data_IF_241158725316
#
_entry.id   IF_241158725316
#
_cell.length_a   1.000
_cell.length_b   1.000
_cell.length_c   1.000
_cell.angle_alpha   90.00
_cell.angle_beta   90.00
_cell.angle_gamma   90.00
#
_symmetry.space_group_name_H-M   'P 1'
#
loop_
_entity.id
_entity.type
_entity.pdbx_description
1 polymer ?
#
# COMPACT_ATOMS: atom_id res chain seq x y z
N UNK A 1 -13.25 22.37 30.08
CA UNK A 1 -12.90 21.24 31.47
C UNK A 1 -13.43 20.02 30.71
N UNK A 2 -12.42 19.54 30.55
CA UNK A 2 -11.22 18.29 30.28
C UNK A 2 -12.05 17.56 31.03
N UNK A 3 -13.33 16.11 30.31
CA UNK A 3 -13.50 15.36 30.69
C UNK A 3 -12.36 14.07 30.50
N UNK A 4 -11.72 13.69 32.12
CA UNK A 4 -10.89 12.67 32.46
C UNK A 4 -11.33 11.40 31.39
N UNK A 5 -10.46 10.69 30.37
CA UNK A 5 -10.94 9.55 29.67
C UNK A 5 -10.08 8.63 30.80
N UNK A 6 -11.44 8.27 31.93
CA UNK A 6 -11.46 7.39 32.47
C UNK A 6 -11.81 5.63 32.16
N UNK A 7 -11.08 5.02 31.55
CA UNK A 7 -11.17 3.46 31.24
C UNK A 7 -10.69 3.15 30.66
N UNK A 8 -9.40 3.97 29.95
CA UNK A 8 -8.36 2.80 29.69
C UNK A 8 -7.24 1.98 29.95
N UNK A 9 -7.79 0.48 29.98
CA UNK A 9 -6.79 -0.27 30.29
C UNK A 9 -5.00 0.27 30.07
N UNK A 10 -4.35 0.17 31.15
CA UNK A 10 -2.55 0.15 30.96
C UNK A 10 -2.40 -0.30 29.95
N UNK A 11 -1.78 0.36 28.38
CA UNK A 11 -1.04 -0.92 28.06
C UNK A 11 -0.11 -1.95 28.46
N UNK A 12 -0.04 -3.05 27.97
CA UNK A 12 1.00 -4.29 28.45
C UNK A 12 2.34 -3.62 28.06
N UNK A 13 3.21 -3.81 29.57
CA UNK A 13 4.40 -2.98 29.09
C UNK A 13 5.05 -4.56 27.81
N UNK A 14 6.42 -4.03 26.96
CA UNK A 14 6.54 -4.86 26.05
C UNK A 14 8.07 -5.12 26.63
N UNK A 15 8.52 -6.31 25.94
CA UNK A 15 9.95 -7.10 27.07
C UNK A 15 10.62 -6.30 25.71
N UNK A 16 12.06 -5.97 26.43
CA UNK A 16 13.08 -5.60 25.57
C UNK A 16 14.58 -6.62 25.86
N UNK A 17 14.66 -7.05 24.78
CA UNK A 17 15.88 -8.57 25.31
C UNK A 17 15.10 -9.65 26.22
N UNK A 18 15.65 -10.27 27.17
CA UNK A 18 15.41 -11.39 28.45
C UNK A 18 14.78 -10.66 29.87
N UNK A 19 14.87 -9.67 29.78
CA UNK A 19 14.61 -9.33 31.34
C UNK A 19 13.98 -7.77 31.52
N UNK A 20 14.18 -6.98 30.58
CA UNK A 20 13.41 -5.37 30.47
C UNK A 20 12.38 -5.27 30.28
N UNK A 21 11.37 -4.53 31.22
CA UNK A 21 9.99 -4.56 30.79
C UNK A 21 9.68 -2.66 30.66
N UNK A 22 9.37 -2.26 29.68
CA UNK A 22 9.22 -0.67 28.97
C UNK A 22 7.70 -0.80 29.40
N UNK A 23 7.73 0.37 29.84
CA UNK A 23 6.29 0.86 30.89
C UNK A 23 6.02 2.29 30.19
N UNK A 24 6.62 3.33 29.43
CA UNK A 24 6.54 4.55 28.67
C UNK A 24 5.90 4.21 27.67
N UNK A 25 4.83 5.11 27.27
CA UNK A 25 4.71 4.91 25.72
C UNK A 25 5.88 5.51 25.13
N UNK A 26 6.76 6.09 25.73
CA UNK A 26 7.98 6.33 24.60
C UNK A 26 9.00 5.47 24.40
N UNK A 27 9.47 4.87 25.45
CA UNK A 27 10.38 3.85 25.06
C UNK A 27 9.52 2.21 24.77
N UNK A 28 8.59 2.22 24.55
CA UNK A 28 7.90 1.57 24.14
C UNK A 28 7.58 1.71 22.34
N UNK A 29 7.34 3.23 22.04
CA UNK A 29 7.83 3.37 20.81
C UNK A 29 8.93 3.44 20.37
N UNK A 30 9.86 3.68 20.77
CA UNK A 30 11.45 3.19 20.71
C UNK A 30 11.38 1.98 20.38
N UNK A 31 11.32 1.02 21.21
CA UNK A 31 12.04 -0.44 20.86
C UNK A 31 10.83 -1.13 19.86
N UNK A 32 9.90 -0.41 19.82
CA UNK A 32 8.93 -0.76 18.23
C UNK A 32 9.61 -0.56 17.24
N UNK A 33 10.07 0.64 17.45
CA UNK A 33 10.87 1.25 16.35
C UNK A 33 12.10 0.52 15.86
N UNK A 34 12.74 0.02 16.62
CA UNK A 34 14.31 -0.18 16.51
C UNK A 34 13.74 -2.18 16.29
N UNK A 35 12.76 -2.95 16.41
CA UNK A 35 12.22 -4.21 16.08
C UNK A 35 11.75 -4.02 14.40
N UNK A 36 11.70 -2.86 14.12
CA UNK A 36 11.09 -2.49 13.02
C UNK A 36 12.15 -2.10 12.01
N UNK A 37 12.58 -1.71 12.33
CA UNK A 37 14.34 -1.35 11.41
C UNK A 37 15.05 -2.74 11.21
N UNK A 38 15.47 -3.13 12.45
CA UNK A 38 15.87 -4.51 12.26
C UNK A 38 15.17 -5.81 11.66
N UNK A 39 14.25 -5.50 11.52
CA UNK A 39 13.16 -6.22 10.42
C UNK A 39 13.36 -6.07 8.85
N UNK A 40 13.78 -4.98 8.81
CA UNK A 40 13.58 -4.53 7.31
C UNK A 40 15.49 -4.64 6.55
N UNK A 41 15.50 -5.59 6.18
CA UNK A 41 17.03 -6.04 5.51
C UNK A 41 16.85 -5.28 4.61
N UNK A 42 17.87 -4.00 3.79
CA UNK A 42 18.05 -3.52 2.53
C UNK A 42 18.85 -4.68 2.19
N UNK A 43 17.93 -5.76 1.29
CA UNK A 43 18.69 -6.77 0.20
C UNK A 43 18.98 -5.80 -0.81
N UNK A 44 20.70 -5.89 -0.84
CA UNK A 44 21.79 -5.26 -2.19
C UNK A 44 21.34 -6.62 -3.03
N UNK A 45 20.05 -5.98 -4.23
CA UNK A 45 20.67 -6.54 -5.81
C UNK A 45 21.81 -5.89 -6.64
N UNK A 46 22.56 -6.14 -7.18
CA UNK A 46 23.61 -5.77 -7.36
C UNK A 46 23.49 -5.34 -9.04
N UNK A 47 22.96 -6.87 -9.89
CA UNK A 47 22.44 -7.30 -10.94
C UNK A 47 21.30 -6.47 -11.33
N UNK A 48 19.85 -6.67 -10.76
CA UNK A 48 18.66 -5.97 -11.35
C UNK A 48 18.75 -4.46 -10.89
N UNK A 49 19.67 -3.61 -10.02
CA UNK A 49 19.90 -2.61 -10.21
C UNK A 49 20.31 -1.96 -11.63
N UNK A 50 21.28 -2.21 -12.30
CA UNK A 50 21.78 -2.17 -13.37
C UNK A 50 20.58 -1.72 -14.66
N UNK A 51 20.17 -3.39 -14.35
CA UNK A 51 18.94 -3.73 -15.82
C UNK A 51 18.28 -2.53 -15.56
N UNK A 52 17.84 -1.95 -14.42
CA UNK A 52 16.36 -1.27 -14.29
C UNK A 52 17.13 0.27 -14.75
N UNK A 53 18.00 0.75 -14.33
CA UNK A 53 18.30 1.91 -15.07
C UNK A 53 19.12 2.21 -16.28
N UNK A 54 19.48 0.96 -16.98
CA UNK A 54 19.47 0.79 -18.31
C UNK A 54 18.17 0.80 -19.08
N UNK A 55 17.02 0.49 -18.55
CA UNK A 55 16.07 0.11 -19.06
C UNK A 55 14.91 1.77 -18.67
N UNK A 56 15.02 2.25 -17.82
CA UNK A 56 14.49 3.62 -17.83
C UNK A 56 14.97 4.58 -18.50
N UNK A 57 16.62 4.54 -18.68
CA UNK A 57 16.95 5.32 -19.43
C UNK A 57 16.85 5.50 -21.66
N UNK A 58 16.19 4.54 -21.40
CA UNK A 58 16.13 4.10 -22.99
C UNK A 58 14.70 5.64 -23.64
N UNK A 59 15.07 6.13 -24.02
CA UNK A 59 13.93 7.23 -24.68
C UNK A 59 13.12 5.86 -25.53
N UNK A 60 11.93 5.62 -25.32
CA UNK A 60 10.71 5.05 -26.29
C UNK A 60 9.93 6.56 -26.75
N UNK A 61 9.40 6.13 -28.13
CA UNK A 61 9.24 7.02 -29.01
C UNK A 61 7.80 6.93 -28.55
N UNK A 62 6.93 8.01 -28.69
CA UNK A 62 5.50 7.98 -27.96
C UNK A 62 5.35 8.02 -27.11
N UNK A 63 5.21 9.05 -26.12
CA UNK A 63 4.55 9.46 -24.43
C UNK A 63 3.57 9.50 -24.97
N UNK A 64 2.45 8.24 -24.29
CA UNK A 64 0.84 8.46 -24.32
C UNK A 64 1.09 9.33 -22.54
N UNK A 65 0.53 10.49 -23.37
CA UNK A 65 -0.27 11.53 -22.57
C UNK A 65 -1.20 10.83 -21.14
N UNK A 66 -0.68 11.32 -20.18
CA UNK A 66 -1.40 10.50 -19.03
C UNK A 66 -2.11 11.80 -18.88
N UNK A 67 -3.33 11.86 -19.74
CA UNK A 67 -4.34 13.06 -19.53
C UNK A 67 -5.79 12.89 -18.62
N UNK A 68 -5.82 11.81 -18.49
CA UNK A 68 -7.48 11.27 -17.86
C UNK A 68 -7.32 11.45 -16.15
N UNK A 69 -7.23 12.61 -15.47
CA UNK A 69 -7.03 12.90 -14.59
C UNK A 69 -8.22 14.08 -14.37
N UNK A 70 -9.69 14.31 -14.54
CA UNK A 70 -10.95 14.58 -13.57
C UNK A 70 -11.14 15.71 -13.01
N UNK A 71 -11.83 16.71 -12.90
CA UNK A 71 -12.11 16.94 -11.40
C UNK A 71 -13.25 16.35 -11.00
N UNK A 72 -13.96 15.65 -11.78
CA UNK A 72 -15.37 15.03 -11.81
C UNK A 72 -14.69 13.47 -11.05
N UNK A 73 -13.65 12.70 -11.60
CA UNK A 73 -13.33 12.15 -10.64
C UNK A 73 -12.71 11.93 -9.28
N UNK A 74 -12.09 13.49 -9.36
CA UNK A 74 -11.69 13.44 -7.79
C UNK A 74 -13.01 14.12 -7.11
N UNK A 75 -13.68 14.60 -7.53
CA UNK A 75 -14.71 14.37 -6.97
C UNK A 75 -15.76 13.44 -6.36
N UNK A 76 -15.60 12.35 -7.20
CA UNK A 76 -16.15 10.86 -7.00
C UNK A 76 -15.52 10.28 -6.35
N UNK A 77 -14.08 10.60 -5.83
CA UNK A 77 -12.89 9.51 -5.16
C UNK A 77 -13.53 10.58 -3.61
N UNK A 78 -13.06 11.72 -3.54
CA UNK A 78 -13.72 12.68 -2.28
C UNK A 78 -15.10 11.93 -1.99
N UNK A 79 -15.91 12.23 -2.71
CA UNK A 79 -16.90 11.59 -1.97
C UNK A 79 -17.24 9.89 -1.49
N UNK A 80 -16.14 9.06 -2.02
CA UNK A 80 -16.34 7.90 -1.53
C UNK A 80 -15.32 7.58 -0.33
N UNK A 81 -14.41 8.61 0.45
CA UNK A 81 -13.78 8.81 1.47
C UNK A 81 -14.33 8.51 2.78
N UNK A 82 -13.71 7.20 3.53
CA UNK A 82 -14.85 6.61 4.60
C UNK A 82 -14.38 7.65 5.97
N UNK A 83 -15.43 8.27 6.56
CA UNK A 83 -15.62 9.43 7.48
C UNK A 83 -14.48 8.71 8.78
N UNK A 84 -13.79 9.03 9.65
CA UNK A 84 -13.76 8.95 10.95
C UNK A 84 -12.24 8.28 10.62
N UNK A 85 -11.47 8.01 9.55
CA UNK A 85 -10.11 7.45 9.21
C UNK A 85 -8.98 8.57 9.99
N UNK A 86 -8.53 7.99 10.87
CA UNK A 86 -7.19 9.02 11.50
C UNK A 86 -6.34 9.37 9.97
N UNK A 87 -6.05 10.45 10.43
CA UNK A 87 -5.32 11.79 9.63
C UNK A 87 -3.58 10.98 9.36
N UNK A 88 -3.37 11.50 8.82
CA UNK A 88 -1.68 11.65 7.88
C UNK A 88 -1.08 12.57 8.93
N UNK A 89 0.41 12.50 8.92
CA UNK A 89 1.11 13.88 9.52
C UNK A 89 0.77 15.47 9.06
N UNK A 90 -0.28 15.54 8.10
CA UNK A 90 -1.07 16.79 7.81
C UNK A 90 -1.98 17.20 8.30
N UNK A 91 -2.22 15.95 9.61
CA UNK A 91 -3.37 15.77 10.49
C UNK A 91 -4.94 16.43 9.58
N UNK A 92 -4.94 16.58 8.59
CA UNK A 92 -6.33 16.83 7.07
C UNK A 92 -7.47 15.51 7.75
N UNK A 93 -7.82 15.31 8.43
CA UNK A 93 -8.88 14.70 8.37
C UNK A 93 -10.36 14.18 7.11
N UNK A 94 -10.73 13.08 6.95
CA UNK A 94 -10.89 13.06 5.31
C UNK A 94 -12.52 13.81 5.51
N UNK A 95 -13.20 14.07 6.61
CA UNK A 95 -14.16 14.97 6.83
C UNK A 95 -13.61 16.50 5.68
N UNK A 96 -12.78 17.03 6.50
CA UNK A 96 -12.22 18.43 6.06
C UNK A 96 -12.03 18.41 4.26
N UNK A 97 -11.61 17.08 3.83
CA UNK A 97 -11.54 16.76 2.61
C UNK A 97 -12.63 16.92 1.84
N UNK A 98 -13.54 16.23 2.27
CA UNK A 98 -15.41 16.43 1.73
C UNK A 98 -15.98 17.70 1.70
N UNK A 99 -15.49 18.47 2.61
CA UNK A 99 -16.15 20.15 2.51
C UNK A 99 -15.60 21.15 1.45
N UNK A 100 -14.30 20.45 0.58
CA UNK A 100 -13.42 21.39 0.04
C UNK A 100 -14.88 22.02 -0.91
N UNK A 101 -14.73 23.24 -1.31
CA UNK A 101 -15.50 23.84 -2.20
C UNK A 101 -15.09 23.71 -3.63
N UNK A 102 -15.88 23.55 -4.76
CA UNK A 102 -15.33 23.12 -6.28
C UNK A 102 -14.21 23.93 -6.79
N UNK A 103 -14.00 24.73 -6.67
CA UNK A 103 -13.13 25.18 -6.98
C UNK A 103 -11.84 24.74 -6.87
N UNK A 104 -11.88 24.30 -4.90
CA UNK A 104 -10.58 23.88 -4.14
C UNK A 104 -10.77 22.59 -4.96
N UNK A 105 -11.50 21.53 -5.23
CA UNK A 105 -11.34 20.84 -6.02
C UNK A 105 -10.43 20.27 -7.38
N UNK A 106 -10.87 21.33 -7.86
CA UNK A 106 -10.62 21.70 -9.27
C UNK A 106 -9.34 22.21 -9.38
N UNK A 107 -8.63 23.12 -8.66
CA UNK A 107 -7.14 23.20 -8.25
C UNK A 107 -6.67 21.94 -8.08
N UNK A 108 -7.49 20.99 -6.79
CA UNK A 108 -6.70 20.08 -6.57
C UNK A 108 -5.97 18.67 -8.06
N UNK A 109 -7.04 19.01 -9.20
CA UNK A 109 -6.78 18.63 -10.15
C UNK A 109 -5.82 19.12 -10.78
N UNK A 110 -5.48 20.27 -11.64
CA UNK A 110 -4.67 20.62 -12.02
C UNK A 110 -3.48 20.39 -10.92
N UNK A 111 -3.35 20.01 -9.71
CA UNK A 111 -2.05 19.40 -8.93
C UNK A 111 -1.70 18.31 -9.10
N UNK A 112 -2.82 17.15 -9.39
CA UNK A 112 -2.95 15.63 -9.73
C UNK A 112 -2.20 15.35 -11.26
N UNK A 113 -2.44 16.37 -12.36
CA UNK A 113 -2.65 16.58 -13.44
C UNK A 113 -0.71 17.04 -13.91
N UNK A 114 -0.82 17.66 -12.70
CA UNK A 114 0.81 18.47 -13.30
C UNK A 114 1.98 17.38 -12.72
N UNK A 115 1.80 16.36 -11.57
CA UNK A 115 2.51 15.58 -11.07
C UNK A 115 2.74 14.49 -11.85
N UNK A 116 1.41 14.12 -12.42
CA UNK A 116 1.18 13.02 -13.60
C UNK A 116 2.24 13.27 -14.60
N UNK A 117 2.20 14.48 -15.24
CA UNK A 117 2.58 15.03 -16.42
C UNK A 117 4.35 15.28 -16.23
N UNK A 118 5.09 15.68 -14.57
CA UNK A 118 5.85 15.74 -14.50
C UNK A 118 6.36 14.28 -14.23
N UNK A 119 5.67 13.08 -13.87
CA UNK A 119 6.02 11.70 -13.07
C UNK A 119 6.85 11.63 -12.51
N UNK A 120 6.19 12.59 -11.30
CA UNK A 120 6.90 12.78 -9.98
C UNK A 120 6.10 12.79 -8.82
N UNK A 121 5.92 11.72 -7.97
CA UNK A 121 5.63 11.70 -6.62
C UNK A 121 5.26 12.69 -5.68
N UNK A 122 4.76 13.80 -5.26
CA UNK A 122 5.31 14.57 -4.40
C UNK A 122 5.89 13.86 -2.77
N UNK A 123 6.83 14.76 -2.32
CA UNK A 123 7.46 14.39 -1.02
C UNK A 123 6.43 14.41 0.11
N UNK A 124 5.78 15.67 0.08
CA UNK A 124 4.82 15.55 1.20
C UNK A 124 3.95 14.81 1.82
N UNK A 125 3.75 14.29 0.63
CA UNK A 125 2.35 12.92 0.11
C UNK A 125 3.12 11.65 0.65
N UNK A 126 4.71 11.63 0.57
CA UNK A 126 5.63 10.29 1.34
C UNK A 126 5.82 9.70 2.43
N UNK A 127 5.67 10.91 3.42
CA UNK A 127 5.57 11.16 4.52
C UNK A 127 4.84 10.48 5.57
N UNK A 128 4.60 9.25 6.36
CA UNK A 128 3.63 8.90 7.02
C UNK A 128 3.89 8.75 8.71
N UNK A 129 2.97 8.69 8.95
CA UNK A 129 2.64 8.86 10.51
C UNK A 129 2.58 7.12 10.86
N UNK A 130 3.79 6.51 11.54
CA UNK A 130 3.59 5.08 11.59
C UNK A 130 3.05 5.54 13.31
N UNK A 131 2.02 4.04 13.03
CA UNK A 131 1.06 3.46 14.20
C UNK A 131 1.14 2.17 14.41
N UNK A 132 1.41 1.37 15.31
CA UNK A 132 1.54 -0.11 15.64
C UNK A 132 0.23 -0.84 16.29
N UNK A 133 -0.03 -2.01 15.60
CA UNK A 133 -1.38 -2.64 15.85
C UNK A 133 -0.86 -4.61 16.15
N UNK A 134 -1.55 -4.96 17.57
CA UNK A 134 -0.71 -6.00 17.46
C UNK A 134 -1.60 -6.97 16.39
N UNK A 135 -1.12 -8.11 16.46
CA UNK A 135 -1.83 -9.25 15.65
C UNK A 135 -2.57 -9.93 17.03
N UNK A 136 -3.75 -10.63 16.40
CA UNK A 136 -5.02 -11.06 16.70
C UNK A 136 -4.73 -12.03 17.66
N UNK A 137 -4.48 -12.39 18.72
CA UNK A 137 -4.06 -14.01 19.83
C UNK A 137 -3.01 -14.08 19.76
N UNK A 138 -1.93 -13.06 19.83
CA UNK A 138 -0.39 -12.81 20.16
C UNK A 138 0.03 -12.18 21.25
N UNK A 139 1.05 -12.83 21.50
CA UNK A 139 1.84 -11.90 23.07
C UNK A 139 1.36 -10.95 22.71
N UNK A 140 1.15 -9.96 23.70
CA UNK A 140 1.08 -8.81 23.95
C UNK A 140 2.37 -8.19 23.81
N UNK A 141 3.23 -8.68 24.21
CA UNK A 141 4.32 -8.35 25.50
C UNK A 141 5.54 -8.26 24.29
N UNK A 142 5.50 -9.04 23.45
CA UNK A 142 6.48 -9.52 22.00
C UNK A 142 6.03 -8.24 21.11
N UNK A 143 7.56 -7.32 20.87
CA UNK A 143 7.60 -6.38 19.95
C UNK A 143 7.25 -6.93 18.19
N UNK A 144 7.40 -8.18 17.79
CA UNK A 144 7.81 -8.67 16.99
C UNK A 144 6.17 -9.38 16.68
N UNK A 145 5.36 -9.01 17.50
CA UNK A 145 3.50 -9.37 17.22
C UNK A 145 2.77 -8.39 16.64
N UNK A 146 3.57 -6.62 17.14
CA UNK A 146 3.24 -5.76 16.09
C UNK A 146 2.91 -5.75 14.65
N UNK A 147 2.11 -5.23 14.33
CA UNK A 147 1.78 -4.86 12.49
C UNK A 147 2.05 -3.22 12.87
N UNK A 148 3.37 -2.56 12.11
CA UNK A 148 3.12 -1.61 11.11
C UNK A 148 2.31 -1.07 10.42
N UNK A 149 1.55 0.29 10.92
CA UNK A 149 0.57 0.83 10.07
C UNK A 149 0.72 1.95 9.70
N UNK A 150 0.96 2.29 7.98
CA UNK A 150 1.91 3.70 7.95
C UNK A 150 0.29 4.52 7.81
N UNK A 151 0.14 5.74 8.27
CA UNK A 151 -1.18 6.83 7.96
C UNK A 151 -0.44 7.75 7.25
N UNK A 152 -0.37 7.44 6.22
CA UNK A 152 -0.59 8.60 4.79
C UNK A 152 -1.54 10.02 4.86
N UNK A 153 -1.36 10.76 4.40
CA UNK A 153 -2.23 12.15 3.97
C UNK A 153 -3.54 11.33 3.06
N UNK A 154 -4.57 12.41 3.85
CA UNK A 154 -5.85 11.75 2.86
C UNK A 154 -5.54 12.13 1.04
N UNK A 155 -4.79 13.42 0.77
CA UNK A 155 -4.41 13.55 -0.13
C UNK A 155 -3.55 13.20 -1.17
N UNK A 156 -2.61 12.12 -0.09
CA UNK A 156 -1.32 10.75 -0.72
C UNK A 156 -2.78 10.23 -1.14
N UNK A 157 -3.61 9.51 -0.49
CA UNK A 157 -4.48 8.37 -0.79
C UNK A 157 -5.56 8.43 -1.77
N UNK A 158 -6.02 9.78 -2.22
CA UNK A 158 -6.51 10.53 -2.80
C UNK A 158 -5.62 9.94 -4.65
N UNK A 159 -4.53 10.66 -4.66
CA UNK A 159 -3.43 10.79 -5.84
C UNK A 159 -3.32 9.13 -5.77
N UNK A 160 -2.68 8.29 -4.81
CA UNK A 160 -2.23 7.03 -5.12
C UNK A 160 -3.99 5.89 -5.97
N UNK A 161 -5.24 6.33 -5.84
CA UNK A 161 -6.20 6.13 -6.74
C UNK A 161 -6.41 6.76 -7.88
N UNK A 162 -5.82 7.44 -7.96
CA UNK A 162 -5.91 7.86 -9.46
C UNK A 162 -4.85 7.20 -10.15
N UNK A 163 -3.36 6.85 -9.74
CA UNK A 163 -2.83 6.12 -10.22
C UNK A 163 -3.23 4.44 -10.29
N UNK A 164 -3.71 4.06 -9.16
CA UNK A 164 -4.39 2.76 -9.54
C UNK A 164 -5.36 2.54 -10.13
N UNK A 165 -6.47 3.54 -10.49
CA UNK A 165 -7.07 3.38 -11.76
C UNK A 165 -6.32 3.22 -13.02
N UNK A 166 -5.38 4.23 -13.17
CA UNK A 166 -4.77 3.61 -14.38
C UNK A 166 -3.51 2.15 -14.82
N UNK A 167 -3.26 2.10 -13.62
CA UNK A 167 -2.69 0.72 -13.50
C UNK A 167 -3.93 -0.24 -13.28
N UNK A 168 -4.87 -0.16 -13.20
CA UNK A 168 -6.05 -1.23 -13.13
C UNK A 168 -6.23 -1.57 -14.48
N UNK A 169 -6.60 -0.56 -15.23
CA UNK A 169 -7.12 -0.07 -16.80
C UNK A 169 -6.42 -0.67 -17.43
N UNK A 170 -5.13 -0.37 -17.15
CA UNK A 170 -4.24 -1.42 -18.11
C UNK A 170 -3.63 -2.70 -18.02
N UNK A 171 -3.80 -2.79 -16.96
CA UNK A 171 -3.57 -4.63 -16.58
C UNK A 171 -5.18 -5.43 -16.81
N UNK A 172 -5.92 -4.56 -17.28
CA UNK A 172 -7.03 -5.64 -17.38
C UNK A 172 -7.05 -5.64 -19.08
N UNK A 173 -6.83 -4.38 -19.83
CA UNK A 173 -7.10 -4.15 -21.16
C UNK A 173 -5.92 -5.27 -21.56
N UNK A 174 -4.62 -5.01 -20.70
CA UNK A 174 -4.04 -6.21 -21.44
C UNK A 174 -3.76 -7.82 -20.67
N UNK A 175 -5.23 -7.85 -20.15
CA UNK A 175 -5.33 -9.06 -19.29
C UNK A 175 -3.60 -9.75 -18.82
N UNK A 176 -3.43 -8.77 -17.70
CA UNK A 176 -1.78 -9.29 -17.23
C UNK A 176 -2.18 -10.03 -16.63
N UNK A 177 -3.32 -10.12 -15.57
CA UNK A 177 -3.77 -10.43 -13.98
C UNK A 177 -4.05 -12.11 -14.24
N UNK A 178 -3.47 -13.04 -13.84
CA UNK A 178 -4.56 -14.77 -13.94
C UNK A 178 -6.19 -14.28 -13.88
N UNK A 179 -6.80 -15.02 -14.34
CA UNK A 179 -7.99 -15.26 -13.70
C UNK A 179 -8.18 -16.20 -12.09
N UNK A 180 -7.00 -16.42 -11.79
CA UNK A 180 -7.27 -17.03 -10.80
C UNK A 180 -6.56 -16.42 -9.74
N UNK A 181 -6.51 -15.12 -9.92
CA UNK A 181 -5.78 -13.96 -8.96
C UNK A 181 -7.32 -13.06 -8.54
N UNK A 182 -7.98 -13.77 -7.25
CA UNK A 182 -8.89 -12.63 -6.52
C UNK A 182 -8.18 -11.88 -5.31
N UNK A 183 -7.56 -11.99 -5.10
CA UNK A 183 -6.76 -11.19 -4.26
C UNK A 183 -6.74 -10.19 -4.66
N UNK A 184 -7.20 -8.75 -3.92
CA UNK A 184 -7.34 -7.11 -4.37
C UNK A 184 -7.77 -7.12 -5.74
N UNK A 185 -8.15 -7.68 -6.46
CA UNK A 185 -9.35 -7.56 -7.73
C UNK A 185 -10.60 -7.01 -7.52
N UNK A 186 -11.17 -6.28 -8.16
CA UNK A 186 -12.50 -5.79 -8.66
C UNK A 186 -13.21 -6.90 -8.63
N UNK A 187 -14.20 -7.16 -8.40
CA UNK A 187 -15.15 -7.73 -8.48
C UNK A 187 -15.21 -9.24 -8.29
N UNK A 188 -13.89 -9.61 -7.37
CA UNK A 188 -13.31 -11.05 -7.06
C UNK A 188 -13.26 -11.61 -5.80
N UNK A 189 -14.76 -11.59 -5.09
CA UNK A 189 -14.71 -11.67 -3.68
C UNK A 189 -13.96 -12.98 -3.06
N UNK A 190 -13.95 -12.99 -2.07
CA UNK A 190 -12.89 -13.90 -1.79
C UNK A 190 -14.07 -15.60 -1.82
N UNK A 191 -14.66 -14.99 -1.45
CA UNK A 191 -15.77 -16.40 -1.17
C UNK A 191 -16.40 -17.39 -2.63
N UNK A 192 -15.79 -16.66 -3.74
CA UNK A 192 -15.61 -17.00 -5.55
C UNK A 192 -14.62 -18.07 -5.08
N UNK A 193 -13.45 -17.55 -4.65
CA UNK A 193 -12.14 -18.03 -4.77
C UNK A 193 -12.29 -19.58 -3.35
N UNK A 194 -12.93 -19.24 -2.85
CA UNK A 194 -13.57 -20.80 -1.77
C UNK A 194 -14.71 -21.32 -2.77
N UNK A 195 -15.65 -21.09 -2.75
CA UNK A 195 -16.09 -21.88 -4.04
C UNK A 195 -15.66 -22.78 -5.23
N UNK A 196 -15.12 -21.93 -5.63
CA UNK A 196 -13.90 -22.50 -6.75
C UNK A 196 -13.04 -24.03 -6.16
N UNK A 197 -12.41 -23.69 -4.56
CA UNK A 197 -12.07 -24.53 -4.10
C UNK A 197 -12.52 -25.88 -3.69
N UNK A 198 -13.85 -25.69 -3.03
CA UNK A 198 -14.70 -26.53 -2.88
C UNK A 198 -15.57 -27.18 -4.10
N UNK A 199 -15.76 -26.48 -5.21
CA UNK A 199 -16.38 -27.01 -6.60
C UNK A 199 -15.11 -28.40 -6.98
N UNK A 200 -13.52 -28.06 -6.58
CA UNK A 200 -12.95 -29.02 -7.60
C UNK A 200 -12.37 -29.77 -6.23
N UNK A 201 -12.77 -30.12 -5.26
CA UNK A 201 -13.03 -30.59 -4.03
C UNK A 201 -14.07 -32.02 -4.34
N UNK A 202 -14.82 -31.24 -4.70
CA UNK A 202 -16.72 -31.69 -4.80
C UNK A 202 -16.68 -32.97 -5.87
N UNK A 203 -15.88 -32.21 -7.50
CA UNK A 203 -15.74 -32.93 -8.81
C UNK A 203 -14.58 -33.84 -8.05
N UNK A 204 -13.76 -33.79 -7.64
CA UNK A 204 -12.53 -35.24 -7.58
C UNK A 204 -13.26 -35.92 -6.70
N UNK A 205 -13.90 -35.79 -5.44
CA UNK A 205 -15.19 -36.75 -5.15
C UNK A 205 -15.79 -37.71 -5.43
N UNK A 206 -16.60 -36.60 -6.92
CA UNK A 206 -17.65 -37.76 -7.86
C UNK A 206 -16.81 -38.32 -8.42
N UNK A 207 -16.29 -38.83 -8.41
CA UNK A 207 -15.08 -39.60 -9.38
C UNK A 207 -13.80 -40.42 -8.84
N UNK A 208 -14.68 -40.57 -7.50
CA UNK A 208 -13.87 -41.33 -6.70
C UNK A 208 -12.34 -41.02 -6.80
N UNK A 209 -11.74 -39.61 -6.89
CA UNK A 209 -10.34 -39.50 -6.51
C UNK A 209 -10.12 -38.83 -5.61
N UNK A 210 -8.81 -39.37 -4.63
CA UNK A 210 -8.56 -38.25 -3.71
C UNK A 210 -7.89 -36.65 -3.96
N UNK A 211 -8.62 -35.77 -3.62
CA UNK A 211 -7.85 -34.22 -3.90
C UNK A 211 -6.90 -34.00 -2.35
N UNK A 212 -5.58 -33.44 -3.47
CA UNK A 212 -4.94 -32.74 -2.14
C UNK A 212 -4.65 -31.43 -2.40
N UNK A 213 -4.60 -30.71 -1.32
CA UNK A 213 -4.21 -29.06 -1.08
C UNK A 213 -3.14 -28.88 -0.53
N UNK A 214 -2.65 -28.13 -1.49
CA UNK A 214 -1.30 -27.40 -0.86
C UNK A 214 -1.44 -25.97 -0.67
N UNK A 215 -1.12 -25.64 0.40
CA UNK A 215 -1.30 -23.65 0.71
C UNK A 215 0.27 -22.96 1.17
N UNK A 216 0.40 -22.10 0.45
CA UNK A 216 1.66 -21.05 0.53
C UNK A 216 1.23 -19.99 0.84
N UNK A 217 1.99 -19.72 1.98
CA UNK A 217 2.21 -18.19 3.03
C UNK A 217 3.73 -17.87 2.27
N UNK A 218 2.97 -15.94 2.43
CA UNK A 218 4.52 -15.59 1.72
C UNK A 218 4.52 -14.86 3.35
N UNK A 219 5.94 -15.10 4.02
CA UNK A 219 5.98 -14.23 5.24
C UNK A 219 6.13 -12.98 5.04
N UNK A 220 6.11 -12.19 5.55
CA UNK A 220 6.17 -10.48 5.34
C UNK A 220 6.16 -9.72 4.08
N UNK A 221 5.23 -10.13 3.12
CA UNK A 221 5.23 -9.75 1.49
C UNK A 221 5.56 -8.52 1.39
N UNK A 222 4.58 -7.99 1.74
CA UNK A 222 5.17 -6.08 1.61
C UNK A 222 6.74 -5.76 2.40
N UNK A 223 7.02 -6.06 3.50
CA UNK A 223 8.04 -5.83 3.83
C UNK A 223 9.49 -6.26 3.04
N UNK A 224 8.97 -7.28 2.19
CA UNK A 224 10.09 -8.08 1.50
C UNK A 224 10.01 -7.29 -0.07
N UNK A 225 9.17 -7.04 -0.07
CA UNK A 225 9.02 -6.12 -1.64
C UNK A 225 10.17 -5.55 -2.08
N UNK A 226 10.31 -6.10 -3.46
CA UNK A 226 11.62 -5.63 -3.69
C UNK A 226 11.39 -4.96 -4.65
N UNK A 227 11.40 -3.25 -4.39
CA UNK A 227 10.74 -2.33 -4.85
C UNK A 227 11.29 -2.26 -6.49
N UNK A 228 12.87 -2.28 -6.52
CA UNK A 228 13.45 -2.17 -8.32
C UNK A 228 12.66 -3.27 -8.98
N UNK A 229 12.47 -5.00 -8.10
CA UNK A 229 12.08 -5.80 -8.68
C UNK A 229 10.41 -5.30 -9.17
N UNK A 230 9.88 -4.68 -9.16
CA UNK A 230 8.72 -4.31 -9.49
C UNK A 230 8.80 -3.38 -9.85
N UNK A 231 9.59 -2.28 -10.19
CA UNK A 231 10.00 -1.74 -11.39
C UNK A 231 9.97 -2.26 -12.72
N UNK A 232 11.04 -3.51 -12.50
CA UNK A 232 11.54 -4.26 -13.82
C UNK A 232 10.45 -4.86 -13.87
N UNK A 233 9.75 -5.60 -13.44
CA UNK A 233 8.50 -6.15 -13.83
C UNK A 233 7.40 -5.25 -14.53
N UNK A 234 7.24 -3.94 -14.00
CA UNK A 234 6.19 -3.19 -14.99
C UNK A 234 7.01 -2.65 -15.71
N UNK A 235 7.86 -2.38 -16.45
CA UNK A 235 8.71 -1.97 -17.45
C UNK A 235 9.00 -3.49 -18.11
N UNK A 236 8.93 -4.35 -18.05
CA UNK A 236 8.77 -6.21 -18.95
C UNK A 236 7.20 -5.99 -19.15
N UNK A 237 6.18 -6.17 -18.67
CA UNK A 237 4.75 -5.81 -19.02
C UNK A 237 4.42 -4.89 -19.57
N UNK A 238 5.17 -3.74 -20.17
CA UNK A 238 4.95 -2.64 -20.82
C UNK A 238 4.25 -1.52 -20.53
N UNK A 239 3.85 -1.61 -19.17
CA UNK A 239 3.24 -0.08 -18.41
C UNK A 239 3.80 1.22 -19.11
N UNK A 240 3.02 2.20 -19.32
CA UNK A 240 3.22 3.23 -19.96
C UNK A 240 4.71 3.79 -18.89
N UNK A 241 5.87 3.96 -19.45
CA UNK A 241 6.82 4.96 -19.34
C UNK A 241 6.61 5.94 -17.99
N UNK A 242 5.76 7.13 -18.27
CA UNK A 242 4.88 8.11 -17.11
C UNK A 242 5.09 7.21 -16.20
N UNK A 243 4.15 5.93 -16.13
CA UNK A 243 3.67 5.60 -14.90
C UNK A 243 4.75 4.88 -14.22
N UNK A 244 5.77 4.04 -14.79
CA UNK A 244 6.78 3.56 -14.25
C UNK A 244 7.94 4.32 -13.41
N UNK A 245 8.10 5.66 -14.20
CA UNK A 245 8.46 6.84 -13.36
C UNK A 245 8.33 7.65 -12.49
N UNK A 246 6.71 7.80 -12.30
CA UNK A 246 5.89 8.28 -11.29
C UNK A 246 5.84 7.22 -10.03
N UNK A 247 5.87 5.71 -10.55
CA UNK A 247 6.05 5.00 -9.39
C UNK A 247 7.18 4.28 -8.68
N UNK A 248 8.51 4.78 -10.00
CA UNK A 248 9.41 4.40 -9.59
C UNK A 248 9.91 5.82 -8.55
N UNK A 249 9.43 7.36 -8.42
CA UNK A 249 9.66 8.79 -7.94
C UNK A 249 9.06 7.94 -6.33
N UNK A 250 8.05 7.32 -6.25
CA UNK A 250 7.33 6.71 -5.55
C UNK A 250 8.35 5.97 -4.23
N UNK A 251 8.56 4.59 -4.82
CA UNK A 251 9.46 3.91 -4.15
C UNK A 251 10.76 3.94 -3.76
N UNK A 252 11.47 4.48 -5.12
CA UNK A 252 12.81 4.46 -4.98
C UNK A 252 13.61 5.91 -4.11
N UNK A 253 13.01 7.22 -4.55
CA UNK A 253 13.16 8.18 -3.93
C UNK A 253 12.52 8.48 -2.61
N UNK A 254 12.41 7.79 -1.62
CA UNK A 254 12.22 8.07 0.10
C UNK A 254 13.34 8.14 0.37
N UNK A 255 13.82 9.54 1.09
CA UNK A 255 14.64 9.89 2.06
C UNK A 255 14.18 9.28 3.88
N UNK A 256 14.86 8.33 3.55
CA UNK A 256 14.51 7.68 5.14
C UNK A 256 14.82 8.42 6.01
#
# INVERSE_FOLDING_TARGET
>A
MTLPLTGRKKPNPLIQGKTHLECSNRDKAEVLADTLETSIEPNQASKLTVEVKQEITKPETEAATIEECSSDEIRRLIKKLKNCKAPGKDEIANQAIKMFPNVAVDRLAEIFIAYLQHQRFPKAWKEARFTVFPKAGKPLRDPATYRPTSLLSGLSKLFEKVILAHLSDFASSENILATEQFGFQKEHPTNHQLLRVVDIISQGFNINKSTGLVLLDVAKAFDRGRHRGLIYKLIKLKFSSNLVNLLTSYFLHCNV
#
